data_IF_127801353569
#
_entry.id   IF_127801353569
#
_cell.length_a   1.000
_cell.length_b   1.000
_cell.length_c   1.000
_cell.angle_alpha   90.00
_cell.angle_beta   90.00
_cell.angle_gamma   90.00
#
_symmetry.space_group_name_H-M   'P 1'
#
loop_
_entity.id
_entity.type
_entity.pdbx_description
1 polymer ?
#
# COMPACT_ATOMS: atom_id res chain seq x y z
N UNK A 1 -51.99 -15.13 48.44
CA UNK A 1 -51.97 -13.58 47.56
C UNK A 1 -50.63 -13.29 47.53
N UNK A 2 -49.56 -13.55 48.25
CA UNK A 2 -48.21 -13.62 48.10
C UNK A 2 -47.18 -13.85 47.21
N UNK A 3 -47.59 -15.71 47.22
CA UNK A 3 -47.02 -16.54 46.48
C UNK A 3 -47.12 -15.99 44.65
N UNK A 4 -48.42 -15.49 44.21
CA UNK A 4 -48.50 -15.14 42.91
C UNK A 4 -47.85 -13.74 42.69
N UNK A 5 -47.31 -12.75 43.46
CA UNK A 5 -46.97 -11.99 43.47
C UNK A 5 -45.01 -12.29 43.41
N UNK A 6 -44.60 -13.45 43.48
CA UNK A 6 -43.36 -13.49 43.56
C UNK A 6 -43.41 -14.32 41.98
N UNK A 7 -43.61 -14.92 41.97
CA UNK A 7 -43.71 -15.63 40.47
C UNK A 7 -43.71 -14.59 39.11
N UNK A 8 -44.58 -13.32 39.47
CA UNK A 8 -44.71 -12.43 38.42
C UNK A 8 -43.42 -11.70 38.64
N UNK A 9 -42.93 -11.62 39.69
CA UNK A 9 -41.71 -10.68 39.78
C UNK A 9 -40.14 -11.36 39.17
N UNK A 10 -40.18 -12.84 39.59
CA UNK A 10 -38.97 -13.47 38.98
C UNK A 10 -39.01 -14.00 37.94
N UNK A 11 -40.19 -13.60 36.53
CA UNK A 11 -40.94 -13.87 35.33
C UNK A 11 -40.37 -12.43 34.86
N UNK A 12 -40.76 -11.12 35.60
CA UNK A 12 -40.27 -9.98 34.83
C UNK A 12 -38.83 -9.63 35.02
N UNK A 13 -37.84 -10.24 35.67
CA UNK A 13 -36.19 -10.23 35.75
C UNK A 13 -35.96 -10.96 34.59
N UNK A 14 -36.35 -12.21 34.60
CA UNK A 14 -35.91 -12.69 33.26
C UNK A 14 -35.82 -12.67 32.26
N UNK A 15 -37.45 -11.89 31.63
CA UNK A 15 -37.44 -11.37 30.37
C UNK A 15 -36.34 -10.25 30.14
N UNK A 16 -36.07 -9.28 31.33
CA UNK A 16 -35.12 -8.08 31.36
C UNK A 16 -33.57 -8.52 31.04
N UNK A 17 -33.47 -9.51 31.78
CA UNK A 17 -32.04 -9.99 31.42
C UNK A 17 -31.90 -10.67 30.25
N UNK A 18 -32.46 -11.24 29.79
CA UNK A 18 -32.61 -11.87 28.14
C UNK A 18 -32.78 -10.69 26.98
N UNK A 19 -32.86 -9.66 27.27
CA UNK A 19 -32.89 -8.55 26.43
C UNK A 19 -31.71 -7.86 26.55
N UNK A 20 -30.55 -8.03 27.00
CA UNK A 20 -29.32 -7.65 27.03
C UNK A 20 -28.12 -8.08 26.55
N UNK A 21 -28.76 -9.38 25.90
CA UNK A 21 -27.96 -10.01 25.22
C UNK A 21 -27.77 -8.82 23.98
N UNK A 22 -26.71 -7.70 24.21
CA UNK A 22 -26.40 -6.60 23.17
C UNK A 22 -25.95 -7.94 21.72
N UNK A 23 -26.69 -7.42 20.50
CA UNK A 23 -26.10 -8.11 19.39
C UNK A 23 -24.87 -7.29 18.86
N UNK A 24 -23.74 -7.76 19.28
CA UNK A 24 -22.21 -7.79 19.16
C UNK A 24 -22.56 -8.00 17.81
N UNK A 25 -22.80 -6.68 16.99
CA UNK A 25 -22.54 -6.81 15.21
C UNK A 25 -20.95 -7.21 14.93
N UNK A 26 -20.69 -8.51 14.50
CA UNK A 26 -20.32 -9.40 14.34
C UNK A 26 -19.52 -8.79 12.59
N UNK A 27 -18.31 -7.80 12.75
CA UNK A 27 -18.11 -7.31 11.92
C UNK A 27 -17.45 -8.22 11.28
N UNK A 28 -17.59 -8.87 9.62
CA UNK A 28 -17.69 -9.49 9.14
C UNK A 28 -16.31 -9.14 8.34
N UNK A 29 -14.67 -10.15 8.44
CA UNK A 29 -13.86 -9.42 7.80
C UNK A 29 -13.57 -10.01 6.22
N UNK A 30 -13.23 -9.62 5.49
CA UNK A 30 -13.50 -9.70 4.43
C UNK A 30 -11.89 -9.10 3.52
N UNK A 31 -11.37 -10.43 2.82
CA UNK A 31 -10.15 -10.02 2.29
C UNK A 31 -10.04 -9.52 1.15
N UNK A 32 -9.12 -8.59 0.43
CA UNK A 32 -8.91 -8.24 -0.49
C UNK A 32 -8.63 -9.28 -1.31
N UNK A 33 -8.58 -9.54 -2.80
CA UNK A 33 -8.56 -10.47 -3.72
C UNK A 33 -6.23 -10.04 -3.82
N UNK A 34 -5.77 -11.57 -3.31
CA UNK A 34 -4.34 -11.52 -3.06
C UNK A 34 -4.10 -10.77 -1.94
N UNK A 35 -4.74 -10.55 -0.99
CA UNK A 35 -4.46 -9.53 0.25
C UNK A 35 -3.62 -10.71 1.41
N UNK A 36 -3.76 -12.12 1.36
CA UNK A 36 -2.67 -12.97 1.78
C UNK A 36 -1.05 -12.58 1.89
N UNK A 37 -1.13 -12.32 0.27
CA UNK A 37 0.67 -12.15 -0.08
C UNK A 37 1.20 -13.44 -0.48
N UNK A 38 0.26 -14.17 -0.39
CA UNK A 38 1.34 -15.43 -0.95
C UNK A 38 1.08 -15.76 -2.12
N UNK A 39 0.62 -14.90 -3.21
CA UNK A 39 1.06 -15.43 -4.53
C UNK A 39 1.60 -14.13 -5.43
N UNK A 40 3.03 -14.33 -6.24
CA UNK A 40 3.65 -13.52 -6.34
C UNK A 40 3.76 -13.64 -8.31
N UNK A 41 4.01 -12.83 -8.94
CA UNK A 41 4.23 -12.93 -10.45
C UNK A 41 6.16 -12.18 -9.98
N UNK A 42 6.66 -13.65 -10.53
CA UNK A 42 7.91 -13.51 -10.71
C UNK A 42 8.33 -12.71 -12.56
N UNK A 43 8.57 -11.12 -12.67
CA UNK A 43 9.07 -10.88 -14.35
C UNK A 43 10.43 -10.61 -13.90
N UNK A 44 11.40 -11.67 -15.07
CA UNK A 44 12.52 -11.49 -15.12
C UNK A 44 13.09 -10.54 -16.64
N UNK A 45 13.50 -9.40 -16.29
CA UNK A 45 13.38 -8.45 -17.37
C UNK A 45 15.11 -8.11 -17.20
N UNK A 46 15.35 -8.77 -18.33
CA UNK A 46 17.31 -8.14 -18.61
C UNK A 46 17.42 -6.39 -19.06
N UNK A 47 18.36 -5.75 -17.67
CA UNK A 47 18.88 -4.66 -17.99
C UNK A 47 19.57 -4.24 -19.34
N UNK A 48 19.60 -3.43 -19.64
CA UNK A 48 20.58 -2.87 -21.07
C UNK A 48 21.84 -3.70 -20.54
N UNK A 49 22.77 -3.73 -21.46
CA UNK A 49 24.29 -4.11 -21.47
C UNK A 49 25.01 -3.11 -21.18
N UNK A 50 24.64 -1.72 -21.40
CA UNK A 50 25.62 -0.63 -20.77
C UNK A 50 25.54 -0.49 -19.36
N UNK A 51 24.57 -0.96 -18.53
CA UNK A 51 24.13 -0.62 -17.35
C UNK A 51 24.84 -1.91 -16.35
N UNK A 52 25.42 -3.25 -17.25
CA UNK A 52 25.71 -4.46 -16.94
C UNK A 52 24.93 -5.85 -17.33
N UNK A 53 23.98 -5.55 -17.94
CA UNK A 53 23.39 -6.46 -19.22
C UNK A 53 23.17 -7.50 -17.71
N UNK A 54 22.67 -7.31 -16.72
CA UNK A 54 21.84 -8.37 -16.00
C UNK A 54 20.82 -9.05 -15.74
N UNK A 55 19.59 -9.38 -15.78
CA UNK A 55 18.66 -9.91 -15.67
C UNK A 55 17.98 -9.79 -13.99
N UNK A 56 16.92 -9.09 -13.80
CA UNK A 56 16.69 -9.17 -12.34
C UNK A 56 15.19 -9.49 -12.33
N UNK A 57 14.76 -9.64 -11.09
CA UNK A 57 13.72 -10.25 -10.54
C UNK A 57 13.05 -8.71 -9.86
N UNK A 58 11.58 -8.92 -10.67
CA UNK A 58 10.41 -7.86 -10.26
C UNK A 58 9.31 -8.10 -10.15
N UNK A 59 9.08 -8.48 -8.69
CA UNK A 59 7.83 -9.05 -8.34
C UNK A 59 6.64 -8.66 -8.63
N UNK A 60 5.56 -8.19 -8.66
CA UNK A 60 3.95 -8.35 -8.91
C UNK A 60 3.27 -9.15 -7.79
N UNK A 61 2.16 -8.85 -6.89
CA UNK A 61 1.36 -9.27 -6.56
C UNK A 61 0.55 -9.70 -6.96
N UNK A 62 0.38 -11.26 -7.58
CA UNK A 62 -0.66 -11.72 -8.33
C UNK A 62 -0.69 -13.13 -8.55
N UNK A 63 -1.58 -14.21 -9.34
CA UNK A 63 -1.18 -15.27 -9.76
C UNK A 63 0.29 -15.59 -10.04
N UNK A 64 0.56 -16.89 -8.90
CA UNK A 64 2.03 -17.22 -9.11
C UNK A 64 2.70 -17.92 -10.63
N UNK A 65 3.34 -17.00 -11.07
CA UNK A 65 3.76 -17.39 -12.56
C UNK A 65 5.08 -16.56 -12.12
N UNK A 66 5.95 -17.18 -13.69
CA UNK A 66 7.26 -16.36 -14.12
C UNK A 66 6.68 -15.71 -15.92
N UNK A 67 7.47 -14.29 -15.61
CA UNK A 67 7.28 -13.78 -16.82
C UNK A 67 8.83 -13.51 -17.36
N UNK A 68 9.31 -13.90 -18.61
CA UNK A 68 10.45 -13.37 -19.14
C UNK A 68 10.49 -12.63 -20.14
N UNK A 69 11.43 -11.56 -19.50
CA UNK A 69 11.23 -10.01 -21.15
C UNK A 69 10.91 -9.02 -20.51
N UNK A 70 11.27 -8.08 -21.17
CA UNK A 70 10.88 -6.62 -20.83
C UNK A 70 9.48 -6.43 -21.21
N UNK A 71 8.27 -7.12 -21.56
CA UNK A 71 6.92 -6.54 -21.82
C UNK A 71 6.32 -5.90 -20.44
N UNK A 72 5.66 -4.78 -20.72
CA UNK A 72 4.86 -4.44 -19.59
C UNK A 72 3.90 -4.72 -19.47
N UNK A 73 4.08 -4.43 -17.96
CA UNK A 73 3.08 -5.65 -17.06
C UNK A 73 1.90 -4.87 -16.61
N UNK A 74 1.02 -5.66 -16.80
CA UNK A 74 -0.53 -5.07 -16.10
C UNK A 74 -1.14 -6.24 -15.04
N UNK A 75 -1.58 -5.58 -13.85
CA UNK A 75 -1.74 -6.76 -12.97
C UNK A 75 -2.78 -7.74 -13.77
N UNK A 76 -2.50 -9.13 -12.97
CA UNK A 76 -3.08 -9.91 -14.01
C UNK A 76 -3.86 -10.51 -12.82
N UNK A 77 -4.90 -11.93 -13.02
CA UNK A 77 -5.76 -12.37 -12.14
C UNK A 77 -6.85 -11.99 -11.23
N UNK A 78 -6.69 -10.30 -11.65
CA UNK A 78 -7.88 -9.54 -10.99
C UNK A 78 -6.76 -9.15 -9.68
N UNK A 79 -5.90 -9.08 -9.67
CA UNK A 79 -5.23 -8.36 -8.55
C UNK A 79 -5.12 -6.70 -8.44
N UNK A 80 -6.08 -6.73 -7.41
CA UNK A 80 -5.98 -5.04 -7.67
C UNK A 80 -5.10 -4.42 -7.02
N UNK A 81 -3.74 -5.26 -6.76
CA UNK A 81 -2.35 -4.43 -6.14
C UNK A 81 -0.97 -4.10 -7.18
N UNK A 82 -0.44 -2.23 -6.89
CA UNK A 82 0.48 -2.10 -7.30
C UNK A 82 1.52 -2.06 -6.71
N UNK A 83 2.96 -2.38 -7.17
CA UNK A 83 4.34 -2.22 -6.05
C UNK A 83 4.93 -0.91 -6.78
N UNK A 84 5.57 -0.71 -6.26
CA UNK A 84 6.78 0.24 -6.74
C UNK A 84 7.78 -0.78 -7.41
N UNK A 85 7.51 -1.61 -7.44
CA UNK A 85 8.84 -2.22 -8.15
C UNK A 85 8.23 -1.91 -9.94
N UNK A 86 9.06 -1.50 -10.90
CA UNK A 86 8.96 -0.88 -11.80
C UNK A 86 10.45 -1.18 -12.90
N UNK A 87 9.68 -1.09 -14.08
CA UNK A 87 10.62 -1.19 -15.39
C UNK A 87 10.61 0.20 -15.86
N UNK A 88 11.73 0.95 -15.85
CA UNK A 88 12.04 2.15 -17.03
C UNK A 88 13.11 1.81 -18.08
N UNK A 89 12.62 2.95 -18.63
CA UNK A 89 12.89 2.79 -20.17
C UNK A 89 13.43 4.30 -20.74
N UNK A 90 14.56 4.95 -20.65
CA UNK A 90 15.27 6.25 -20.58
C UNK A 90 16.28 6.64 -21.26
N UNK A 91 15.92 6.90 -22.64
CA UNK A 91 17.08 7.28 -23.73
C UNK A 91 17.75 5.73 -24.29
N UNK A 92 16.81 4.80 -24.13
CA UNK A 92 16.85 3.62 -24.80
C UNK A 92 17.42 2.76 -23.41
N UNK A 93 17.41 3.02 -22.43
CA UNK A 93 18.08 2.29 -21.16
C UNK A 93 17.02 1.77 -20.94
N UNK A 94 17.06 0.04 -20.58
CA UNK A 94 16.17 -0.37 -19.85
C UNK A 94 16.57 -0.36 -18.23
N UNK A 95 15.63 -0.43 -17.31
CA UNK A 95 16.61 -0.26 -15.99
C UNK A 95 15.31 -1.06 -15.32
N UNK A 96 15.62 -2.17 -14.01
CA UNK A 96 14.81 -1.91 -13.11
C UNK A 96 14.85 -1.65 -11.58
N UNK A 97 14.04 -1.00 -11.17
CA UNK A 97 14.04 -1.48 -9.61
C UNK A 97 12.75 -2.20 -8.88
N UNK A 98 13.59 -3.01 -7.90
CA UNK A 98 13.25 -3.81 -6.81
C UNK A 98 12.85 -3.22 -5.24
N UNK A 99 12.14 -2.79 -4.60
CA UNK A 99 12.10 -2.17 -3.26
C UNK A 99 11.05 -3.24 -2.98
N UNK A 100 9.86 -4.25 -3.37
CA UNK A 100 9.04 -5.26 -2.69
C UNK A 100 9.55 -6.63 -3.38
N UNK A 101 9.22 -7.39 -2.27
CA UNK A 101 9.91 -8.98 -2.43
C UNK A 101 9.21 -9.63 -1.74
N UNK A 102 8.63 -10.76 -2.28
CA UNK A 102 8.27 -12.38 -1.08
C UNK A 102 8.81 -12.17 -0.56
N UNK A 103 8.73 -12.53 1.23
CA UNK A 103 9.71 -13.37 2.09
C UNK A 103 8.87 -14.18 2.57
N UNK A 104 9.27 -15.07 3.15
CA UNK A 104 9.16 -16.16 3.75
C UNK A 104 7.92 -15.59 5.08
N UNK A 105 7.02 -16.02 5.38
CA UNK A 105 6.04 -16.31 6.60
C UNK A 105 5.80 -17.46 6.85
N UNK A 106 5.99 -17.95 7.83
CA UNK A 106 5.26 -19.76 8.21
C UNK A 106 5.15 -20.47 6.77
N UNK A 107 4.07 -20.50 6.31
CA UNK A 107 4.18 -21.95 5.57
C UNK A 107 3.63 -20.87 3.79
N UNK A 108 3.64 -19.57 4.26
CA UNK A 108 3.43 -18.93 3.16
C UNK A 108 4.61 -17.63 2.91
N UNK A 109 3.81 -16.45 2.17
CA UNK A 109 4.65 -15.53 2.28
C UNK A 109 3.97 -14.19 2.67
N UNK A 110 4.64 -13.06 2.59
CA UNK A 110 4.44 -11.43 2.96
C UNK A 110 5.46 -10.60 1.97
N UNK A 111 4.49 -9.67 1.76
CA UNK A 111 5.13 -8.12 1.36
C UNK A 111 6.44 -7.38 2.10
N UNK A 112 7.68 -8.10 1.80
CA UNK A 112 8.40 -7.38 2.56
C UNK A 112 8.97 -6.01 1.67
N UNK A 113 8.91 -4.56 2.16
CA UNK A 113 9.23 -3.44 2.11
C UNK A 113 10.42 -2.65 1.90
N UNK A 114 11.41 -2.24 1.02
CA UNK A 114 12.86 -1.91 1.46
C UNK A 114 12.51 -0.39 1.19
N UNK A 115 13.15 0.40 1.65
CA UNK A 115 13.98 1.43 1.17
C UNK A 115 14.97 1.35 0.72
N UNK A 116 15.65 2.24 -0.33
CA UNK A 116 16.64 1.71 -1.22
C UNK A 116 17.13 3.41 -1.51
N UNK A 117 18.46 3.42 -2.22
CA UNK A 117 18.99 4.34 -3.45
C UNK A 117 19.17 3.34 -4.31
N UNK A 118 18.61 3.72 -5.30
CA UNK A 118 18.97 3.43 -6.85
C UNK A 118 19.42 4.66 -7.51
N UNK A 119 20.18 3.78 -8.64
CA UNK A 119 21.24 4.91 -9.38
C UNK A 119 21.32 4.59 -10.30
N UNK A 120 21.03 5.04 -11.53
CA UNK A 120 21.90 4.84 -13.32
C UNK A 120 22.62 6.02 -13.88
N UNK A 121 23.94 5.51 -13.77
CA UNK A 121 24.96 6.47 -14.52
C UNK A 121 25.34 5.95 -15.78
N UNK A 122 25.21 6.43 -16.30
CA UNK A 122 25.81 5.95 -18.21
C UNK A 122 26.11 7.80 -18.57
N UNK A 123 27.85 7.52 -18.61
CA UNK A 123 28.94 8.85 -18.78
C UNK A 123 28.04 9.36 -20.11
N UNK A 124 27.95 10.69 -20.14
CA UNK A 124 27.07 11.76 -21.04
C UNK A 124 25.56 11.38 -20.87
N UNK A 125 25.17 10.41 -20.65
CA UNK A 125 23.86 10.36 -20.98
C UNK A 125 22.61 10.33 -20.29
N UNK A 126 22.85 9.17 -19.06
CA UNK A 126 22.30 9.44 -17.61
C UNK A 126 22.77 9.76 -16.60
N UNK A 127 22.06 10.39 -15.51
CA UNK A 127 22.88 10.81 -13.98
C UNK A 127 22.13 10.64 -13.14
N UNK A 128 21.05 9.84 -12.62
CA UNK A 128 19.94 9.97 -11.71
C UNK A 128 20.58 8.97 -10.56
N UNK A 129 20.06 9.74 -9.37
CA UNK A 129 19.91 8.90 -8.31
C UNK A 129 18.67 9.48 -7.74
N UNK A 130 17.97 8.30 -6.98
CA UNK A 130 16.82 8.46 -6.46
C UNK A 130 16.78 7.21 -5.25
N UNK A 131 15.80 7.74 -4.44
CA UNK A 131 14.92 7.13 -3.20
C UNK A 131 14.15 6.49 -3.51
N UNK A 132 14.22 4.71 -3.67
CA UNK A 132 12.95 4.07 -4.06
C UNK A 132 12.55 3.66 -3.05
N UNK A 133 11.25 4.26 -2.11
CA UNK A 133 10.46 3.77 -1.02
C UNK A 133 9.81 2.39 -1.14
N UNK A 134 9.86 1.22 -1.05
CA UNK A 134 9.47 -0.11 -1.02
C UNK A 134 7.40 0.31 -0.85
N UNK A 135 6.71 0.50 -1.73
CA UNK A 135 5.36 0.72 -1.25
C UNK A 135 4.50 -0.54 -2.24
N UNK A 136 3.48 -0.94 -1.55
CA UNK A 136 2.42 -1.85 -1.86
C UNK A 136 0.85 -0.61 -1.96
N UNK A 137 0.45 -0.77 -3.31
CA UNK A 137 -1.15 0.06 -3.18
C UNK A 137 -2.23 -0.68 -3.93
N UNK A 138 -3.14 -0.28 -3.86
CA UNK A 138 -4.54 -0.44 -4.31
C UNK A 138 -4.35 -0.10 -5.99
N UNK A 139 -4.16 -0.56 -7.15
CA UNK A 139 -4.27 0.17 -8.33
C UNK A 139 -2.81 -0.60 -9.43
N UNK A 140 -2.50 0.61 -9.82
CA UNK A 140 -1.49 -0.39 -11.20
C UNK A 140 -0.71 0.84 -11.53
N UNK A 141 0.58 0.47 -12.13
CA UNK A 141 1.50 1.60 -12.36
C UNK A 141 1.61 1.45 -14.09
N UNK A 142 1.44 2.20 -14.28
CA UNK A 142 1.81 2.27 -15.72
C UNK A 142 3.17 2.77 -16.47
N UNK A 143 4.06 1.24 -17.12
CA UNK A 143 4.76 1.22 -17.37
C UNK A 143 5.36 1.50 -18.89
N UNK A 144 6.79 1.30 -19.46
CA UNK A 144 7.63 1.76 -18.45
C UNK A 144 7.85 3.21 -18.30
N UNK A 145 8.58 3.28 -17.19
CA UNK A 145 8.94 4.78 -16.68
C UNK A 145 9.40 5.32 -17.72
N UNK A 146 8.97 6.23 -18.22
CA UNK A 146 10.11 7.10 -19.51
C UNK A 146 10.72 7.84 -18.84
N UNK A 147 10.54 8.89 -17.93
CA UNK A 147 11.62 9.69 -16.99
C UNK A 147 10.83 10.36 -15.55
N UNK A 148 11.97 11.06 -15.00
CA UNK A 148 11.59 11.32 -13.51
C UNK A 148 10.60 12.67 -13.26
N UNK A 149 10.13 13.10 -14.59
CA UNK A 149 9.59 14.59 -14.82
C UNK A 149 8.05 13.74 -14.50
N UNK A 150 7.06 13.82 -13.61
CA UNK A 150 6.05 13.90 -12.69
C UNK A 150 5.59 12.75 -13.07
N UNK A 151 6.14 11.76 -12.03
CA UNK A 151 5.57 10.50 -11.97
C UNK A 151 4.77 9.83 -11.15
N UNK A 152 3.92 10.76 -10.88
CA UNK A 152 2.50 10.34 -10.49
C UNK A 152 1.19 10.46 -11.62
N UNK A 153 1.46 10.45 -12.54
CA UNK A 153 0.71 10.58 -14.04
C UNK A 153 1.18 9.10 -14.61
N UNK A 154 1.68 8.19 -14.03
CA UNK A 154 2.17 6.80 -14.22
C UNK A 154 1.55 5.91 -13.32
N UNK A 155 0.97 6.67 -12.29
CA UNK A 155 0.44 5.74 -11.33
C UNK A 155 -1.16 6.06 -11.09
N UNK A 156 -2.17 4.55 -11.40
CA UNK A 156 -3.59 4.86 -11.40
C UNK A 156 -3.67 3.89 -10.17
N UNK A 157 -4.26 5.11 -8.85
CA UNK A 157 -4.30 4.60 -7.71
C UNK A 157 -5.88 4.74 -7.20
N UNK A 158 -5.93 3.35 -6.76
CA UNK A 158 -7.11 3.03 -6.35
C UNK A 158 -8.13 2.13 -6.59
N UNK A 159 -9.23 1.42 -6.45
CA UNK A 159 -10.12 0.56 -7.36
C UNK A 159 -11.23 0.79 -6.98
N UNK A 160 -12.20 0.14 -7.73
CA UNK A 160 -13.58 0.76 -7.27
C UNK A 160 -14.27 -0.04 -6.49
N UNK A 161 -14.94 0.58 -5.67
CA UNK A 161 -14.84 -0.11 -3.84
C UNK A 161 -16.30 0.42 -3.84
N UNK A 162 -17.68 -0.37 -3.31
CA UNK A 162 -19.07 -0.16 -3.16
C UNK A 162 -19.45 -0.50 -1.58
N UNK A 163 -18.48 -0.58 -0.96
CA UNK A 163 -18.77 -1.05 0.81
C UNK A 163 -18.38 0.21 1.41
N UNK A 164 -19.00 0.18 3.00
CA UNK A 164 -18.71 1.08 4.11
C UNK A 164 -17.80 0.10 4.99
N UNK A 165 -16.68 0.37 5.05
CA UNK A 165 -15.54 -0.83 5.74
C UNK A 165 -15.60 0.33 7.15
N UNK A 166 -15.96 -0.44 7.84
CA UNK A 166 -15.36 0.24 9.55
C UNK A 166 -14.07 0.35 10.02
N UNK A 167 -12.71 -0.59 9.36
CA UNK A 167 -11.83 -0.55 9.59
C UNK A 167 -10.56 -1.54 8.54
N UNK A 168 -9.39 -1.25 8.04
CA UNK A 168 -8.94 -1.87 7.52
C UNK A 168 -8.20 -2.91 8.30
N UNK A 169 -7.81 -4.07 8.75
CA UNK A 169 -6.79 -4.83 9.19
C UNK A 169 -5.76 -5.42 8.48
N UNK A 170 -4.73 -5.83 8.94
CA UNK A 170 -3.48 -6.71 8.54
C UNK A 170 -2.50 -6.70 9.70
N UNK A 171 -1.63 -7.77 9.22
CA UNK A 171 -0.21 -7.94 9.70
C UNK A 171 1.19 -7.24 9.53
N UNK A 172 1.47 -6.49 10.34
CA UNK A 172 2.78 -6.10 10.22
C UNK A 172 3.83 -6.51 10.68
N UNK A 173 4.95 -6.29 10.98
CA UNK A 173 6.38 -6.27 11.00
C UNK A 173 7.19 -5.01 11.12
N UNK A 174 7.50 -4.16 11.90
CA UNK A 174 8.08 -3.50 11.13
C UNK A 174 9.77 -3.28 11.56
N UNK A 175 10.84 -2.78 10.65
CA UNK A 175 12.39 -2.66 11.24
C UNK A 175 11.98 -1.13 10.46
N UNK A 176 13.09 -0.71 11.50
CA UNK A 176 13.36 0.75 11.41
C UNK A 176 14.97 0.67 11.99
N UNK A 177 15.68 2.35 11.00
CA UNK A 177 17.42 2.56 11.78
C UNK A 177 16.95 3.28 13.02
N UNK A 178 18.06 2.88 13.91
CA UNK A 178 17.81 3.84 15.08
C UNK A 178 18.25 5.00 14.60
N UNK A 179 19.15 5.10 13.99
CA UNK A 179 19.52 6.47 13.35
C UNK A 179 19.07 7.32 12.54
N UNK A 180 19.04 8.42 12.63
CA UNK A 180 18.71 9.72 11.69
C UNK A 180 18.85 8.81 10.36
N UNK A 181 17.84 9.03 9.27
CA UNK A 181 17.80 8.11 8.22
C UNK A 181 17.04 9.06 6.91
N UNK A 182 16.44 10.28 7.27
CA UNK A 182 15.70 11.24 6.20
C UNK A 182 17.39 11.93 4.97
N UNK A 183 16.70 11.64 3.93
CA UNK A 183 17.34 12.39 3.04
C UNK A 183 16.49 13.16 2.09
N UNK A 184 17.08 14.18 1.30
CA UNK A 184 16.52 14.72 -0.29
C UNK A 184 17.50 14.06 -1.03
N UNK A 185 16.91 13.07 -1.86
CA UNK A 185 17.26 12.90 -3.05
C UNK A 185 16.72 13.56 -4.72
N UNK A 186 17.75 14.20 -5.65
CA UNK A 186 17.39 14.95 -6.59
C UNK A 186 17.54 14.41 -7.64
N UNK A 187 16.82 14.25 -9.06
CA UNK A 187 17.48 13.67 -10.46
C UNK A 187 18.70 13.90 -10.70
N UNK A 188 19.60 15.15 -10.46
CA UNK A 188 20.51 14.88 -10.75
C UNK A 188 22.08 14.60 -9.69
N UNK A 189 21.47 13.12 -8.81
CA UNK A 189 22.43 12.47 -8.15
C UNK A 189 22.44 13.37 -6.69
N UNK A 190 22.43 14.46 -6.60
CA UNK A 190 22.85 14.67 -5.49
C UNK A 190 21.76 14.74 -3.73
N UNK A 191 22.45 13.89 -2.93
CA UNK A 191 22.16 13.67 -1.89
C UNK A 191 22.12 14.62 -1.10
N UNK A 192 21.23 15.16 -0.25
CA UNK A 192 21.55 15.69 1.40
C UNK A 192 20.64 15.35 1.85
N UNK A 193 21.45 15.33 3.39
CA UNK A 193 21.07 15.04 4.79
C UNK A 193 20.18 15.55 5.13
N UNK A 194 18.73 15.66 5.50
CA UNK A 194 17.73 16.67 6.09
C UNK A 194 17.94 15.63 7.42
N UNK A 195 17.08 16.45 8.80
CA UNK A 195 16.97 16.49 10.03
C UNK A 195 15.94 15.20 10.48
N UNK A 196 16.05 14.63 11.15
CA UNK A 196 15.05 13.37 11.25
C UNK A 196 15.04 12.53 11.11
N UNK A 197 14.33 11.37 11.28
CA UNK A 197 13.69 10.27 10.77
C UNK A 197 12.41 10.36 10.11
N UNK A 198 12.86 8.89 8.75
CA UNK A 198 11.47 8.94 8.04
C UNK A 198 10.78 7.62 8.56
N UNK A 199 9.08 7.55 8.37
CA UNK A 199 8.37 6.61 9.25
C UNK A 199 7.72 5.52 7.91
N UNK A 200 7.35 4.24 8.23
CA UNK A 200 6.67 3.90 7.59
C UNK A 200 5.35 4.16 8.37
N UNK A 201 4.16 4.08 6.86
CA UNK A 201 3.08 4.82 7.12
C UNK A 201 1.94 3.36 6.50
N UNK A 202 0.95 3.13 6.72
CA UNK A 202 0.02 2.59 6.12
C UNK A 202 -1.17 3.73 6.14
N UNK A 203 -1.73 4.11 4.89
CA UNK A 203 -2.66 5.23 4.34
C UNK A 203 -3.98 4.60 3.47
N UNK A 204 -5.42 5.03 4.46
CA UNK A 204 -6.48 4.77 3.13
C UNK A 204 -7.43 5.76 2.83
N UNK A 205 -7.30 5.99 1.49
CA UNK A 205 -8.67 7.24 1.36
C UNK A 205 -9.83 6.13 0.68
N UNK A 206 -10.98 6.15 1.03
CA UNK A 206 -12.39 6.10 0.55
C UNK A 206 -12.60 7.77 0.13
N UNK A 207 -12.88 7.55 -1.12
CA UNK A 207 -12.98 8.39 -2.15
C UNK A 207 -14.87 8.60 -3.40
N UNK A 208 -15.67 9.17 -2.87
CA UNK A 208 -16.49 9.12 -4.00
C UNK A 208 -16.30 9.81 -5.00
N UNK A 209 -16.13 9.01 -6.13
CA UNK A 209 -15.48 9.50 -7.33
C UNK A 209 -16.50 9.83 -8.68
N UNK A 210 -16.79 10.81 -9.08
CA UNK A 210 -17.55 10.54 -10.49
C UNK A 210 -17.62 11.62 -11.34
N UNK A 211 -17.86 11.68 -12.73
CA UNK A 211 -17.57 12.12 -13.68
C UNK A 211 -18.73 12.85 -14.16
N UNK A 212 -19.12 14.17 -14.85
CA UNK A 212 -19.54 15.42 -15.30
C UNK A 212 -19.82 14.86 -16.72
N UNK A 213 -21.17 16.10 -17.35
CA UNK A 213 -21.57 15.31 -18.66
C UNK A 213 -19.93 15.82 -19.51
N UNK A 214 -19.00 16.80 -19.70
CA UNK A 214 -18.06 16.97 -19.97
C UNK A 214 -16.59 16.17 -20.00
N UNK A 215 -16.69 15.04 -19.31
CA UNK A 215 -15.47 14.39 -19.00
C UNK A 215 -15.13 14.95 -17.85
N UNK A 216 -15.26 15.63 -16.63
CA UNK A 216 -14.71 16.04 -15.98
C UNK A 216 -14.55 15.40 -14.60
N UNK A 217 -13.19 14.45 -14.24
CA UNK A 217 -13.58 13.73 -12.52
C UNK A 217 -13.14 14.62 -11.59
N UNK A 218 -14.78 14.20 -11.21
CA UNK A 218 -14.51 14.41 -9.61
C UNK A 218 -14.24 13.53 -8.73
N UNK A 219 -13.65 13.92 -7.71
CA UNK A 219 -13.29 13.48 -6.15
C UNK A 219 -13.62 14.27 -4.90
N UNK A 220 -14.44 13.46 -3.98
CA UNK A 220 -14.32 13.34 -2.57
C UNK A 220 -13.98 12.89 -1.83
N UNK A 221 -13.50 12.80 -0.65
CA UNK A 221 -12.94 12.28 0.47
C UNK A 221 -13.91 11.61 1.23
N UNK A 222 -14.27 10.46 1.20
CA UNK A 222 -15.41 10.50 2.44
C UNK A 222 -15.11 9.29 3.60
N UNK A 223 -14.16 8.98 3.71
CA UNK A 223 -13.35 8.38 4.68
C UNK A 223 -11.54 8.23 4.50
N UNK A 224 -11.16 7.94 5.68
CA UNK A 224 -9.82 8.15 6.39
C UNK A 224 -8.84 7.91 6.99
N UNK A 225 -8.14 6.69 7.09
CA UNK A 225 -7.25 5.94 7.68
C UNK A 225 -5.61 6.41 7.64
N UNK A 226 -4.90 6.65 8.59
CA UNK A 226 -3.76 7.16 8.82
C UNK A 226 -3.65 7.03 9.92
N UNK A 227 -1.75 5.69 9.87
CA UNK A 227 -1.26 5.28 10.62
C UNK A 227 0.38 4.94 10.38
N UNK A 228 1.17 6.08 11.27
CA UNK A 228 2.50 5.60 10.84
C UNK A 228 2.97 4.66 12.27
N UNK A 229 4.75 4.46 12.01
CA UNK A 229 5.15 3.36 12.53
C UNK A 229 6.17 4.34 13.24
N UNK A 230 6.53 4.86 14.62
CA UNK A 230 7.61 5.28 15.30
C UNK A 230 8.62 4.37 15.62
N UNK A 231 8.69 3.13 15.77
CA UNK A 231 9.27 2.06 16.48
C UNK A 231 9.00 0.59 16.26
N UNK A 232 10.14 -0.09 15.57
CA UNK A 232 10.39 -1.44 15.11
C UNK A 232 9.73 -2.31 16.22
N UNK A 233 8.76 -3.12 15.12
CA UNK A 233 7.85 -4.26 16.09
C UNK A 233 8.51 -5.52 16.00
N UNK A 234 8.08 -6.63 16.33
CA UNK A 234 7.92 -7.77 15.89
C UNK A 234 6.41 -8.24 15.15
N UNK A 235 6.30 -9.41 15.25
CA UNK A 235 4.86 -9.34 14.31
C UNK A 235 3.68 -9.02 15.16
N UNK A 236 2.93 -8.16 14.77
CA UNK A 236 1.67 -7.86 15.09
C UNK A 236 0.85 -8.46 14.11
N UNK A 237 -0.31 -9.56 14.92
CA UNK A 237 -0.90 -9.90 14.08
C UNK A 237 -2.68 -9.16 14.33
N UNK A 238 -3.65 -9.44 13.26
CA UNK A 238 -4.80 -9.17 13.19
C UNK A 238 -5.39 -8.11 13.76
N UNK A 239 -4.32 -6.55 13.36
CA UNK A 239 -4.42 -5.38 13.83
C UNK A 239 -5.24 -4.66 12.51
N UNK A 240 -6.43 -3.81 13.64
CA UNK A 240 -7.37 -3.14 13.28
C UNK A 240 -7.31 -1.44 13.08
N UNK A 241 -6.80 -0.78 12.21
CA UNK A 241 -7.41 0.61 12.02
C UNK A 241 -8.52 1.01 12.00
N UNK A 242 -9.30 1.63 12.92
CA UNK A 242 -10.70 2.11 12.15
C UNK A 242 -10.18 3.61 11.14
N UNK A 243 -11.46 3.42 10.03
CA UNK A 243 -11.62 4.58 9.44
C UNK A 243 -12.50 5.42 9.82
N UNK A 244 -12.10 6.76 9.89
CA UNK A 244 -12.90 8.04 10.30
C UNK A 244 -13.29 8.01 9.18
N UNK A 245 -14.57 8.44 9.09
CA UNK A 245 -15.92 8.63 7.90
C UNK A 245 -15.94 10.46 8.34
N UNK A 246 -16.50 11.19 7.43
CA UNK A 246 -16.20 12.38 7.26
C UNK A 246 -15.98 13.38 7.04
N UNK A 247 -15.39 15.07 6.84
CA UNK A 247 -14.80 16.15 6.72
C UNK A 247 -13.77 16.40 7.37
N UNK A 248 -12.98 15.31 8.25
CA UNK A 248 -11.80 14.94 8.82
C UNK A 248 -10.38 15.63 7.68
N UNK A 249 -10.86 15.75 6.79
CA UNK A 249 -10.10 16.22 5.52
C UNK A 249 -9.04 17.17 5.78
N UNK A 250 -9.38 18.36 6.78
CA UNK A 250 -8.62 19.36 7.19
C UNK A 250 -7.33 18.89 8.11
N UNK A 251 -7.19 18.07 8.40
CA UNK A 251 -5.74 17.91 9.41
C UNK A 251 -4.78 17.23 9.07
N UNK A 252 -5.16 16.62 7.49
CA UNK A 252 -4.06 15.69 7.36
C UNK A 252 -3.27 16.41 5.64
N UNK A 253 -4.08 17.34 5.10
CA UNK A 253 -3.91 17.78 3.55
C UNK A 253 -2.69 17.84 3.74
N UNK A 254 -1.81 18.77 3.97
CA UNK A 254 -0.63 19.53 3.36
C UNK A 254 0.37 18.59 3.21
N UNK A 255 0.18 17.41 4.12
CA UNK A 255 1.74 16.88 4.37
C UNK A 255 1.61 15.20 3.57
N UNK A 256 0.85 14.23 3.88
CA UNK A 256 0.99 13.04 3.35
C UNK A 256 0.49 12.52 1.58
N UNK A 257 0.05 13.97 1.17
CA UNK A 257 0.34 14.22 -0.37
C UNK A 257 0.91 14.16 -1.69
N UNK A 258 1.91 15.02 -0.61
CA UNK A 258 3.47 15.44 -1.01
C UNK A 258 4.97 14.96 -0.98
N UNK A 259 4.18 14.15 0.65
CA UNK A 259 5.10 13.27 0.91
C UNK A 259 5.11 11.71 0.21
N UNK A 260 4.31 11.19 -0.32
CA UNK A 260 4.38 9.96 -1.82
C UNK A 260 4.85 10.16 -2.77
N UNK A 261 5.46 11.21 -3.05
CA UNK A 261 6.19 11.68 -4.29
C UNK A 261 7.81 11.56 -3.97
#
# INVERSE_FOLDING_TARGET
>A
MIQKSIHRLLMTGFVAFISSLSLMAQHKVEMLPFGDMDQWVDRQIKESSIIGGNTKNVYAIGPTTVIKGDQVYKNMGGSPWGTSNVMAKVAGITKTNTSVFPEKRGNGYCARLDTRMESVKVLGLVNITVLAAGSIFTGSVHEPIKGTKNPQKMLQTGIPFTKKPVALQFDYKVKMSDRENRIRATGFSKITDVPGKDYPAAILFLQKRWEDAEGNVYAKRIGTMVTYYYHSTDWKNNVSYEIMYGDICLLYTSDAADDLI
#
